data_IF_640956566077
#
_entry.id   IF_640956566077
#
_cell.length_a   1.000
_cell.length_b   1.000
_cell.length_c   1.000
_cell.angle_alpha   90.00
_cell.angle_beta   90.00
_cell.angle_gamma   90.00
#
_symmetry.space_group_name_H-M   'P 1'
#
loop_
_entity.id
_entity.type
_entity.pdbx_description
1 polymer ?
#
# COMPACT_ATOMS: atom_id res chain seq x y z
N UNK A 1 -5.61 -17.13 14.35
CA UNK A 1 -4.92 -17.67 12.98
C UNK A 1 -4.80 -17.34 11.90
N UNK A 2 -3.66 -17.19 11.61
CA UNK A 2 -2.99 -17.09 9.83
C UNK A 2 -4.10 -17.21 9.15
N UNK A 3 -4.58 -15.98 7.81
CA UNK A 3 -5.08 -16.43 7.00
C UNK A 3 -4.27 -17.48 6.09
N UNK A 4 -5.06 -18.66 5.56
CA UNK A 4 -4.78 -19.67 4.76
C UNK A 4 -4.51 -18.95 3.73
N UNK A 5 -5.00 -17.94 2.89
CA UNK A 5 -5.23 -17.24 1.52
C UNK A 5 -4.17 -16.40 1.43
N UNK A 6 -3.82 -15.69 2.77
CA UNK A 6 -3.10 -14.62 3.04
C UNK A 6 -1.47 -15.46 2.71
N UNK A 7 -1.15 -16.42 3.82
CA UNK A 7 0.15 -17.31 3.08
C UNK A 7 0.12 -17.99 1.27
N UNK A 8 -0.93 -18.40 1.36
CA UNK A 8 -0.90 -18.95 -0.18
C UNK A 8 -0.31 -17.93 -1.00
N UNK A 9 -0.92 -16.98 -0.84
CA UNK A 9 -0.79 -15.67 -2.22
C UNK A 9 0.84 -15.46 -1.89
N UNK A 10 1.32 -14.55 -0.50
CA UNK A 10 2.25 -15.04 -0.23
C UNK A 10 3.60 -15.32 -0.25
N UNK A 11 3.45 -17.11 -0.58
CA UNK A 11 3.92 -17.84 -1.26
C UNK A 11 3.75 -18.42 -2.99
N UNK A 12 3.01 -17.19 -3.34
CA UNK A 12 2.87 -17.49 -4.80
C UNK A 12 3.73 -16.03 -4.95
N UNK A 13 3.68 -14.84 -4.67
CA UNK A 13 4.74 -13.63 -4.71
C UNK A 13 6.37 -13.92 -4.78
N UNK A 14 6.32 -14.98 -3.19
CA UNK A 14 7.65 -15.23 -3.08
C UNK A 14 8.17 -16.64 -4.09
N UNK A 15 7.55 -17.05 -4.97
CA UNK A 15 7.57 -17.93 -5.93
C UNK A 15 8.06 -17.04 -7.39
N UNK A 16 7.47 -16.05 -7.41
CA UNK A 16 7.44 -14.72 -8.46
C UNK A 16 8.85 -14.38 -8.11
N UNK A 17 9.13 -13.61 -7.31
CA UNK A 17 10.59 -13.10 -6.84
C UNK A 17 11.53 -14.21 -6.99
N UNK A 18 11.51 -15.88 -6.94
CA UNK A 18 12.32 -16.53 -7.26
C UNK A 18 12.50 -16.67 -8.61
N UNK A 19 11.43 -17.26 -9.68
CA UNK A 19 11.17 -17.27 -10.86
C UNK A 19 12.08 -16.13 -11.81
N UNK A 20 11.70 -15.05 -11.15
CA UNK A 20 12.41 -13.79 -11.65
C UNK A 20 14.16 -14.01 -11.05
N UNK A 21 14.71 -15.04 -10.50
CA UNK A 21 16.07 -15.06 -9.75
C UNK A 21 17.31 -14.75 -11.08
N UNK A 22 16.84 -15.05 -12.71
CA UNK A 22 18.18 -15.06 -13.62
C UNK A 22 18.56 -13.82 -14.04
N UNK A 23 18.22 -12.62 -13.27
CA UNK A 23 18.96 -11.28 -13.24
C UNK A 23 19.30 -10.85 -12.41
N UNK A 24 18.41 -10.98 -11.12
CA UNK A 24 18.70 -9.93 -9.58
C UNK A 24 18.51 -10.86 -8.65
N UNK A 25 19.20 -10.48 -7.22
CA UNK A 25 19.08 -11.02 -6.26
C UNK A 25 18.14 -11.29 -5.78
N UNK A 26 17.31 -12.28 -4.90
CA UNK A 26 15.96 -11.96 -4.24
C UNK A 26 16.03 -10.99 -3.46
N UNK A 27 16.97 -10.62 -2.76
CA UNK A 27 16.45 -9.61 -1.63
C UNK A 27 16.49 -8.01 -2.22
N UNK A 28 16.54 -7.75 -3.55
CA UNK A 28 16.88 -6.86 -4.52
C UNK A 28 15.30 -6.57 -4.82
N UNK A 29 14.27 -7.78 -5.21
CA UNK A 29 12.97 -7.86 -5.78
C UNK A 29 11.89 -7.55 -4.63
N UNK A 30 12.17 -7.32 -3.40
CA UNK A 30 11.45 -6.77 -2.38
C UNK A 30 11.47 -5.25 -2.80
N UNK A 31 12.00 -4.57 -3.51
CA UNK A 31 12.14 -2.79 -4.01
C UNK A 31 11.22 -2.87 -5.10
N UNK A 32 11.08 -3.66 -5.71
CA UNK A 32 9.74 -3.49 -6.76
C UNK A 32 8.36 -4.25 -6.61
N UNK A 33 8.50 -5.43 -5.84
CA UNK A 33 7.07 -6.44 -5.66
C UNK A 33 6.67 -5.09 -4.51
N UNK A 34 7.27 -5.31 -3.82
CA UNK A 34 6.42 -4.44 -2.23
C UNK A 34 5.81 -3.21 -3.08
N UNK A 35 6.42 -1.81 -3.69
CA UNK A 35 5.69 -0.67 -3.88
C UNK A 35 4.76 -1.13 -5.37
N UNK A 36 4.75 -2.15 -6.63
CA UNK A 36 3.82 -2.24 -7.24
C UNK A 36 2.84 -3.11 -6.49
N UNK A 37 2.57 -3.72 -5.23
CA UNK A 37 1.75 -4.64 -4.68
C UNK A 37 0.94 -3.09 -3.74
N UNK A 38 1.80 -2.35 -3.48
CA UNK A 38 0.79 -1.15 -3.06
C UNK A 38 0.58 -0.29 -4.15
N UNK A 39 1.13 -0.06 -4.98
CA UNK A 39 0.52 1.02 -5.63
C UNK A 39 -0.99 -0.07 -6.28
N UNK A 40 -0.79 -1.23 -7.31
CA UNK A 40 -2.59 -1.92 -7.17
C UNK A 40 -2.94 -1.51 -5.98
N UNK A 41 -2.91 -1.69 -4.75
CA UNK A 41 -3.96 -1.41 -3.25
C UNK A 41 -4.74 -0.24 -3.53
N UNK A 42 -3.63 1.08 -3.74
CA UNK A 42 -3.64 2.27 -3.66
C UNK A 42 -5.22 2.41 -5.08
N UNK A 43 -4.99 2.15 -6.28
CA UNK A 43 -5.64 2.37 -7.54
C UNK A 43 -6.58 1.06 -7.21
N UNK A 44 -6.93 0.06 -6.99
CA UNK A 44 -7.95 -0.48 -6.48
C UNK A 44 -8.48 0.08 -5.42
N UNK A 45 -8.56 0.81 -4.46
CA UNK A 45 -9.36 1.64 -3.55
C UNK A 45 -9.69 2.67 -3.90
N UNK A 46 -9.10 3.69 -4.97
CA UNK A 46 -9.54 4.71 -5.40
C UNK A 46 -10.61 4.22 -6.70
N UNK A 47 -10.39 2.98 -6.96
CA UNK A 47 -11.63 2.53 -7.68
C UNK A 47 -12.92 2.36 -7.17
N UNK A 48 -12.61 1.73 -5.74
CA UNK A 48 -13.83 1.15 -4.84
C UNK A 48 -14.57 2.98 -4.41
N UNK A 49 -13.61 3.85 -4.06
CA UNK A 49 -14.24 5.15 -3.95
C UNK A 49 -14.82 5.71 -4.75
N UNK A 50 -14.12 5.63 -6.11
CA UNK A 50 -15.10 6.66 -7.34
C UNK A 50 -16.62 5.61 -7.51
N UNK A 51 -16.42 4.50 -7.02
CA UNK A 51 -17.98 3.77 -6.98
C UNK A 51 -19.02 3.65 -5.55
N UNK A 52 -18.34 4.20 -4.50
CA UNK A 52 -19.08 4.61 -3.32
C UNK A 52 -19.11 5.98 -3.14
N UNK A 53 -18.70 6.67 -3.67
CA UNK A 53 -19.14 8.23 -3.31
C UNK A 53 -20.28 8.53 -4.73
N UNK A 54 -20.11 7.58 -5.45
CA UNK A 54 -21.52 7.89 -6.32
C UNK A 54 -20.73 8.79 -7.79
N UNK A 55 -19.67 8.63 -7.87
CA UNK A 55 -18.79 9.55 -9.19
C UNK A 55 -19.08 9.24 -9.91
N UNK A 56 -18.83 7.50 -9.81
CA UNK A 56 -18.89 6.93 -11.46
C UNK A 56 -20.47 5.64 -10.86
N UNK A 57 -20.88 5.53 -11.69
CA UNK A 57 -21.81 4.24 -11.64
C UNK A 57 -21.71 2.68 -13.12
N UNK A 58 -21.23 1.78 -12.36
CA UNK A 58 -20.66 0.76 -13.47
C UNK A 58 -22.13 -0.25 -13.75
N UNK A 59 -23.14 0.22 -13.56
CA UNK A 59 -24.29 -0.47 -14.00
C UNK A 59 -24.26 -0.52 -15.31
N UNK A 60 -23.93 0.47 -16.05
CA UNK A 60 -24.21 0.86 -17.60
C UNK A 60 -23.18 -0.17 -18.34
N UNK A 61 -22.53 -0.37 -17.64
CA UNK A 61 -21.89 -2.04 -18.39
C UNK A 61 -20.69 -1.85 -18.98
N UNK A 62 -19.97 -0.46 -18.32
CA UNK A 62 -18.77 0.08 -18.54
C UNK A 62 -17.44 -0.02 -17.40
N UNK A 63 -16.46 0.07 -17.64
CA UNK A 63 -15.52 -0.12 -16.01
C UNK A 63 -15.20 0.87 -15.58
N UNK A 64 -15.07 0.54 -14.21
CA UNK A 64 -14.89 1.83 -13.65
C UNK A 64 -13.63 3.35 -13.86
N UNK A 65 -12.60 2.52 -14.82
CA UNK A 65 -11.51 3.03 -15.16
C UNK A 65 -12.27 3.89 -16.65
N UNK A 66 -12.92 3.38 -17.55
CA UNK A 66 -13.73 3.90 -18.55
C UNK A 66 -14.42 5.38 -18.31
N UNK A 67 -15.67 5.00 -16.82
CA UNK A 67 -16.52 6.07 -16.38
C UNK A 67 -15.54 7.16 -15.71
N UNK A 68 -14.32 6.65 -15.23
CA UNK A 68 -13.46 7.71 -14.78
C UNK A 68 -12.91 8.57 -15.85
N UNK A 69 -12.42 8.27 -16.96
CA UNK A 69 -12.22 8.61 -18.34
C UNK A 69 -13.07 9.96 -18.77
N UNK A 70 -14.35 9.08 -18.78
CA UNK A 70 -15.11 10.07 -18.87
C UNK A 70 -15.26 11.08 -18.06
N UNK A 71 -15.66 10.85 -16.96
CA UNK A 71 -15.88 12.08 -15.96
C UNK A 71 -15.04 13.26 -15.95
N UNK A 72 -13.54 13.20 -16.05
CA UNK A 72 -12.33 13.42 -16.89
C UNK A 72 -12.45 14.61 -17.58
N UNK A 73 -13.06 13.91 -18.88
CA UNK A 73 -13.41 14.60 -19.74
C UNK A 73 -14.45 15.58 -20.09
N UNK A 74 -15.19 15.03 -18.49
CA UNK A 74 -16.84 16.04 -18.47
C UNK A 74 -15.97 16.82 -17.67
N UNK A 75 -15.56 17.18 -16.48
CA UNK A 75 -15.43 17.89 -15.49
C UNK A 75 -14.06 18.56 -15.73
N UNK A 76 -13.23 17.97 -16.42
CA UNK A 76 -11.42 18.01 -16.05
C UNK A 76 -10.51 17.12 -15.14
N UNK A 77 -9.20 17.49 -15.34
CA UNK A 77 -8.48 16.06 -14.56
C UNK A 77 -8.31 16.89 -13.31
N UNK A 78 -8.25 18.12 -13.27
CA UNK A 78 -7.76 18.86 -11.88
C UNK A 78 -8.56 18.98 -10.94
N UNK A 79 -9.76 19.18 -11.14
CA UNK A 79 -10.84 18.99 -10.20
C UNK A 79 -11.93 17.91 -9.93
N UNK A 80 -11.57 16.25 -10.75
CA UNK A 80 -11.55 15.66 -10.09
C UNK A 80 -10.40 14.72 -9.45
N UNK A 81 -8.59 15.08 -9.58
CA UNK A 81 -7.76 14.81 -8.60
C UNK A 81 -8.12 15.59 -7.75
N UNK A 82 -8.45 16.83 -7.20
CA UNK A 82 -9.17 18.06 -6.50
C UNK A 82 -9.65 16.83 -5.18
N UNK A 83 -10.86 16.28 -5.73
CA UNK A 83 -12.14 15.84 -5.16
C UNK A 83 -11.59 14.17 -4.19
N UNK A 84 -10.69 13.69 -5.23
CA UNK A 84 -10.23 12.54 -4.63
C UNK A 84 -9.65 12.50 -4.48
N UNK A 85 -8.29 13.26 -4.03
CA UNK A 85 -7.21 13.40 -2.69
C UNK A 85 -7.60 14.09 -1.59
N UNK A 86 -8.79 15.28 -1.79
CA UNK A 86 -9.39 15.95 -0.71
C UNK A 86 -10.10 14.60 0.30
N UNK A 87 -10.47 13.28 -0.19
CA UNK A 87 -11.01 12.31 0.38
C UNK A 87 -9.98 11.34 0.74
N UNK A 88 -9.02 10.99 -0.22
CA UNK A 88 -8.69 10.05 0.20
C UNK A 88 -6.86 10.21 0.53
N UNK A 89 -6.59 11.54 0.37
CA UNK A 89 -5.40 11.90 0.61
C UNK A 89 -4.14 11.53 -0.49
N UNK A 90 -4.76 10.83 -1.49
CA UNK A 90 -3.55 10.81 -3.09
C UNK A 90 -4.54 10.47 -3.76
N UNK A 91 -4.45 10.81 -5.32
CA UNK A 91 -5.06 10.59 -6.40
C UNK A 91 -4.06 9.83 -7.55
N UNK A 92 -4.97 8.90 -8.32
CA UNK A 92 -4.01 8.46 -9.18
C UNK A 92 -4.70 9.23 -10.61
N UNK A 93 -4.12 9.37 -11.86
CA UNK A 93 -4.87 9.82 -13.01
C UNK A 93 -5.55 8.47 -13.90
N UNK A 94 -6.30 9.38 -14.46
CA UNK A 94 -7.10 7.46 -15.59
C UNK A 94 -6.25 6.76 -15.95
N UNK A 95 -5.49 7.21 -17.06
CA UNK A 95 -4.30 7.10 -17.44
C UNK A 95 -3.60 5.89 -16.89
N UNK A 96 -3.00 6.29 -15.45
CA UNK A 96 -1.91 5.87 -14.31
C UNK A 96 -2.44 4.61 -13.44
N UNK A 97 -4.09 4.28 -13.45
CA UNK A 97 -4.65 3.36 -12.79
C UNK A 97 -3.94 1.71 -13.29
N UNK A 98 -4.12 0.99 -11.69
CA UNK A 98 -3.54 -0.26 -12.21
C UNK A 98 -4.22 -1.20 -13.24
N UNK A 99 -5.68 -0.91 -13.99
CA UNK A 99 -6.21 -1.44 -15.15
C UNK A 99 -5.51 -0.60 -16.27
N UNK A 100 -5.19 0.63 -16.56
CA UNK A 100 -4.58 1.43 -17.57
C UNK A 100 -3.32 0.93 -18.12
N UNK A 101 -2.82 0.50 -16.68
CA UNK A 101 -1.30 0.23 -16.73
C UNK A 101 -1.27 -1.66 -17.30
N UNK A 102 -2.05 -2.19 -16.83
CA UNK A 102 -2.20 -3.86 -17.03
C UNK A 102 -2.48 -3.95 -18.51
N UNK A 103 -3.51 -3.07 -18.59
CA UNK A 103 -4.13 -3.37 -19.88
C UNK A 103 -3.18 -2.82 -21.43
N UNK A 104 -2.45 -1.93 -20.78
CA UNK A 104 -1.31 -1.12 -21.88
C UNK A 104 -0.14 -2.24 -21.84
N UNK A 105 -0.05 -3.20 -20.54
CA UNK A 105 1.19 -4.01 -20.77
C UNK A 105 0.67 -5.59 -21.85
N UNK A 106 -0.80 -5.64 -21.12
CA UNK A 106 -1.26 -6.73 -22.47
C UNK A 106 -1.18 -6.54 -23.58
N UNK A 107 -1.03 -5.25 -24.35
CA UNK A 107 -1.57 -4.92 -25.41
C UNK A 107 0.02 -4.16 -26.25
N UNK A 108 1.15 -4.62 -25.66
CA UNK A 108 2.35 -4.32 -25.85
C UNK A 108 2.47 -2.58 -26.03
N UNK A 109 2.28 -1.70 -25.12
CA UNK A 109 2.29 -0.30 -25.67
C UNK A 109 2.61 0.23 -24.60
N UNK A 110 3.50 -0.45 -23.74
CA UNK A 110 4.43 0.25 -22.54
C UNK A 110 5.55 0.26 -22.97
N UNK A 111 5.74 1.74 -22.98
CA UNK A 111 7.31 2.31 -23.03
C UNK A 111 8.17 2.61 -22.05
N UNK A 112 9.63 2.51 -21.71
CA UNK A 112 10.65 2.66 -21.36
C UNK A 112 9.81 3.79 -20.00
N UNK A 113 9.21 4.71 -20.24
CA UNK A 113 9.45 6.28 -19.84
C UNK A 113 7.87 5.63 -18.50
N UNK A 114 7.50 5.02 -18.76
CA UNK A 114 5.62 5.08 -18.52
C UNK A 114 5.74 4.54 -16.91
N UNK A 115 6.46 4.00 -16.35
CA UNK A 115 6.65 3.03 -14.65
C UNK A 115 7.18 4.73 -14.21
N UNK A 116 7.93 5.66 -14.51
CA UNK A 116 8.68 6.77 -13.92
C UNK A 116 7.26 7.76 -14.02
N UNK A 117 6.67 8.00 -15.22
CA UNK A 117 5.67 8.86 -15.51
C UNK A 117 4.41 8.64 -13.94
N UNK A 118 4.01 7.25 -14.06
CA UNK A 118 3.10 6.88 -13.15
C UNK A 118 3.43 7.27 -11.68
N UNK A 119 5.09 7.19 -11.51
CA UNK A 119 5.24 7.41 -10.22
C UNK A 119 5.60 8.97 -9.72
N UNK A 120 6.10 9.71 -10.84
CA UNK A 120 6.39 11.29 -10.70
C UNK A 120 4.56 11.97 -10.37
N UNK A 121 3.87 11.51 -11.34
CA UNK A 121 2.20 11.68 -11.43
C UNK A 121 1.82 11.30 -9.81
N UNK A 122 1.83 10.33 -9.05
CA UNK A 122 1.20 9.75 -8.49
C UNK A 122 1.67 11.31 -7.27
N UNK A 123 3.36 10.85 -7.05
CA UNK A 123 4.03 12.28 -5.95
C UNK A 123 3.44 13.76 -6.40
N UNK A 124 2.71 14.09 -7.80
CA UNK A 124 2.64 15.47 -7.89
C UNK A 124 1.20 15.24 -7.19
N UNK A 125 0.31 14.53 -7.58
CA UNK A 125 -1.04 14.47 -6.98
C UNK A 125 -1.27 14.25 -5.83
N UNK A 126 0.00 13.44 -5.00
CA UNK A 126 -0.05 13.61 -3.41
C UNK A 126 -0.12 15.08 -2.71
N UNK A 127 0.78 16.52 -3.68
CA UNK A 127 0.99 17.31 -3.17
C UNK A 127 -0.59 18.38 -2.59
N UNK A 128 -1.59 17.57 -3.75
CA UNK A 128 -2.82 18.56 -3.89
C UNK A 128 -3.56 18.81 -2.66
N UNK A 129 -3.73 17.46 -1.45
CA UNK A 129 -4.02 17.39 0.00
C UNK A 129 -2.64 17.87 0.53
N UNK A 130 -2.51 19.14 1.41
CA UNK A 130 -1.41 19.25 2.40
C UNK A 130 -1.72 18.65 3.25
N UNK A 131 -2.50 18.17 3.78
CA UNK A 131 -2.60 17.67 5.34
C UNK A 131 -1.98 16.42 4.84
N UNK A 132 -2.52 15.25 3.80
CA UNK A 132 -2.05 14.18 3.64
C UNK A 132 -0.93 14.04 3.11
N UNK A 133 -0.72 15.03 2.89
CA UNK A 133 0.64 15.02 1.85
C UNK A 133 1.90 14.40 2.51
N UNK A 134 2.01 14.34 3.80
CA UNK A 134 3.19 13.90 4.67
C UNK A 134 3.19 12.59 4.43
N UNK A 135 1.89 11.76 4.34
CA UNK A 135 1.67 10.00 4.27
C UNK A 135 1.64 9.41 2.88
N UNK A 136 1.95 10.33 1.77
CA UNK A 136 1.92 9.37 0.71
C UNK A 136 3.08 10.07 0.02
N UNK A 137 3.04 11.26 -0.05
CA UNK A 137 4.45 12.23 -0.39
C UNK A 137 5.95 11.68 -0.67
N UNK A 138 6.31 10.94 -1.69
CA UNK A 138 7.76 10.01 -1.62
C UNK A 138 7.75 8.52 -1.60
N UNK A 139 6.51 8.20 -1.55
CA UNK A 139 6.48 6.63 -1.13
C UNK A 139 6.95 5.81 -2.37
N UNK A 140 7.18 6.63 -3.13
CA UNK A 140 7.94 5.82 -4.31
C UNK A 140 9.46 5.97 -5.19
N UNK A 141 9.83 7.00 -4.08
CA UNK A 141 11.25 7.75 -4.18
C UNK A 141 11.88 6.70 -4.71
N UNK A 142 12.16 5.75 -3.73
CA UNK A 142 13.33 4.56 -3.13
C UNK A 142 13.42 3.61 -4.59
N UNK A 143 12.46 3.73 -6.08
CA UNK A 143 12.27 2.27 -6.50
C UNK A 143 13.10 3.15 -7.89
N UNK A 144 14.23 2.13 -8.18
CA UNK A 144 15.46 2.15 -8.75
C UNK A 144 14.97 1.55 -10.39
N UNK A 145 14.18 2.48 -11.18
CA UNK A 145 13.78 1.91 -12.38
C UNK A 145 15.00 1.73 -13.55
N UNK A 146 16.16 2.22 -12.87
CA UNK A 146 17.62 1.92 -13.65
C UNK A 146 18.64 1.21 -13.27
N UNK A 147 17.90 0.28 -12.35
CA UNK A 147 19.00 -0.64 -11.70
C UNK A 147 19.37 -2.18 -13.11
N UNK A 148 20.56 -2.24 -13.31
CA UNK A 148 21.16 -2.91 -14.10
C UNK A 148 20.77 -4.43 -13.50
N UNK A 149 20.04 -4.57 -12.67
CA UNK A 149 19.63 -5.90 -11.99
C UNK A 149 18.56 -6.22 -12.58
N UNK A 150 17.30 -5.31 -13.06
CA UNK A 150 16.18 -5.35 -14.16
C UNK A 150 16.38 -5.83 -15.72
N UNK A 151 17.73 -5.25 -16.15
CA UNK A 151 17.98 -5.81 -17.64
C UNK A 151 19.41 -4.35 -17.64
N UNK A 152 20.06 -5.29 -18.81
CA UNK A 152 21.13 -4.46 -19.30
C UNK A 152 20.71 -3.09 -20.24
N UNK A 153 19.35 -3.71 -20.60
CA UNK A 153 18.62 -2.28 -21.43
C UNK A 153 17.61 -1.68 -20.86
N UNK A 154 17.46 -0.47 -21.34
CA UNK A 154 15.65 0.08 -20.72
C UNK A 154 14.61 -0.91 -21.03
N UNK A 155 14.26 -1.00 -22.63
CA UNK A 155 14.09 -2.47 -22.91
C UNK A 155 13.31 -3.37 -22.07
N UNK A 156 14.93 -3.99 -21.88
CA UNK A 156 14.62 -5.16 -20.94
C UNK A 156 14.53 -4.64 -19.79
N UNK A 157 14.74 -3.73 -18.97
CA UNK A 157 13.65 -3.44 -17.91
C UNK A 157 12.61 -3.54 -17.65
N UNK A 158 11.71 -2.92 -18.60
CA UNK A 158 10.83 -2.74 -18.87
C UNK A 158 10.15 -3.95 -19.52
N UNK A 159 10.30 -4.73 -19.50
CA UNK A 159 10.06 -6.50 -19.58
C UNK A 159 10.19 -7.25 -18.92
N UNK A 160 11.21 -6.92 -17.70
CA UNK A 160 11.08 -7.37 -16.43
C UNK A 160 9.92 -6.66 -15.20
N UNK A 161 9.95 -5.73 -15.16
CA UNK A 161 8.77 -4.71 -15.01
C UNK A 161 7.47 -5.27 -15.04
N UNK A 162 7.21 -5.02 -16.71
CA UNK A 162 6.02 -5.80 -17.06
C UNK A 162 5.96 -7.06 -16.46
N UNK A 163 6.77 -8.17 -16.44
CA UNK A 163 6.45 -9.22 -15.74
C UNK A 163 6.18 -9.53 -13.99
N UNK A 164 6.74 -8.33 -13.59
CA UNK A 164 6.28 -8.35 -12.25
C UNK A 164 4.76 -7.72 -11.58
N UNK A 165 4.30 -6.81 -12.76
CA UNK A 165 2.92 -6.18 -12.59
C UNK A 165 2.12 -7.35 -13.23
N UNK A 166 2.21 -7.95 -13.92
CA UNK A 166 1.34 -9.05 -14.55
C UNK A 166 1.23 -10.13 -13.48
N UNK A 167 2.36 -10.70 -13.45
CA UNK A 167 1.77 -11.75 -11.86
C UNK A 167 1.59 -10.88 -10.59
N UNK A 168 2.14 -9.60 -10.14
CA UNK A 168 1.12 -9.27 -9.52
C UNK A 168 -0.58 -9.03 -9.83
N UNK A 169 -0.64 -9.02 -11.01
CA UNK A 169 -2.46 -8.36 -10.79
C UNK A 169 -3.16 -10.11 -11.26
N UNK A 170 -2.28 -11.28 -10.67
CA UNK A 170 -3.23 -12.14 -10.87
C UNK A 170 -3.69 -12.50 -9.05
N UNK A 171 -3.24 -11.19 -8.13
CA UNK A 171 -3.33 -11.61 -7.06
C UNK A 171 -4.87 -10.86 -6.45
N UNK A 172 -5.42 -11.54 -5.68
CA UNK A 172 -6.76 -11.14 -5.02
C UNK A 172 -6.02 -10.33 -3.88
N UNK A 173 -6.68 -9.57 -3.29
CA UNK A 173 -6.37 -8.89 -2.05
C UNK A 173 -7.48 -9.08 -0.91
N UNK A 174 -8.49 -9.64 -1.38
CA UNK A 174 -9.61 -9.55 -0.74
C UNK A 174 -9.78 -11.51 -0.79
N UNK A 175 -10.18 -11.84 0.76
CA UNK A 175 -10.59 -13.19 1.08
C UNK A 175 -11.82 -13.58 0.84
N UNK A 176 -12.18 -15.03 1.35
CA UNK A 176 -13.49 -15.28 0.53
C UNK A 176 -14.42 -14.48 1.71
N UNK A 177 -14.36 -14.16 2.85
CA UNK A 177 -15.22 -13.06 3.54
C UNK A 177 -15.56 -11.58 3.28
N UNK A 178 -14.94 -11.63 1.93
CA UNK A 178 -14.22 -9.92 1.13
C UNK A 178 -13.60 -9.33 1.89
N UNK A 179 -12.63 -9.26 3.44
CA UNK A 179 -11.84 -8.96 3.88
C UNK A 179 -10.51 -8.62 3.39
N UNK A 180 -9.99 -6.90 2.96
CA UNK A 180 -9.04 -7.49 2.69
C UNK A 180 -7.90 -7.64 3.62
N UNK A 181 -6.73 -8.53 2.68
CA UNK A 181 -5.76 -9.15 3.68
C UNK A 181 -4.21 -9.01 3.01
N UNK A 182 -4.32 -7.13 2.42
CA UNK A 182 -2.90 -7.03 1.77
C UNK A 182 -2.15 -6.80 2.85
N UNK A 183 -2.48 -5.95 3.86
CA UNK A 183 -1.67 -5.98 5.21
C UNK A 183 -0.74 -7.11 5.48
N UNK A 184 -1.55 -8.80 5.81
CA UNK A 184 -1.20 -9.47 6.40
C UNK A 184 -0.07 -10.55 5.09
N UNK A 185 -0.19 -10.07 3.69
CA UNK A 185 0.77 -10.42 2.66
C UNK A 185 2.10 -9.85 2.65
N UNK A 186 1.97 -8.20 2.96
CA UNK A 186 2.82 -7.24 3.21
C UNK A 186 3.91 -7.71 4.21
N UNK A 187 3.35 -7.76 5.50
CA UNK A 187 3.92 -8.49 6.56
C UNK A 187 4.67 -9.87 6.50
N UNK A 188 4.21 -10.65 5.60
CA UNK A 188 4.79 -12.11 5.08
C UNK A 188 5.70 -12.25 4.62
N UNK A 189 5.98 -11.07 3.48
CA UNK A 189 6.65 -10.25 2.43
C UNK A 189 7.90 -9.83 3.23
N UNK A 190 7.74 -9.18 4.23
CA UNK A 190 8.87 -8.32 4.90
C UNK A 190 9.71 -9.52 5.37
N UNK A 191 9.15 -10.01 6.17
CA UNK A 191 9.14 -11.29 7.10
C UNK A 191 10.33 -12.57 6.44
N UNK A 192 10.21 -12.82 4.99
CA UNK A 192 10.90 -13.82 4.15
C UNK A 192 11.61 -12.95 3.37
N UNK A 193 11.76 -11.79 3.10
CA UNK A 193 13.02 -10.75 2.89
C UNK A 193 13.74 -10.63 3.91
N UNK A 194 13.47 -10.55 5.06
CA UNK A 194 14.39 -10.20 6.16
C UNK A 194 14.72 -11.46 6.34
N UNK A 195 14.46 -12.46 6.41
CA UNK A 195 14.96 -14.23 6.64
C UNK A 195 16.08 -14.51 5.44
N UNK A 196 15.97 -14.10 4.31
CA UNK A 196 16.65 -14.43 3.14
C UNK A 196 18.16 -12.93 2.83
N UNK A 197 17.85 -12.44 3.28
CA UNK A 197 18.85 -11.20 3.70
C UNK A 197 20.32 -11.50 4.40
N UNK A 198 19.92 -12.42 4.86
CA UNK A 198 21.02 -13.04 5.67
C UNK A 198 21.57 -11.71 6.45
N UNK A 199 21.78 -12.11 7.87
CA UNK A 199 22.62 -11.55 8.96
C UNK A 199 23.22 -9.96 8.88
N UNK A 200 22.92 -9.56 7.28
CA UNK A 200 23.55 -8.22 7.97
C UNK A 200 22.47 -7.40 8.09
N UNK A 201 23.03 -6.87 9.51
CA UNK A 201 22.45 -5.34 10.19
C UNK A 201 20.76 -5.71 10.48
N UNK A 202 20.29 -5.65 11.84
CA UNK A 202 19.59 -5.55 13.12
C UNK A 202 18.40 -5.49 12.57
N UNK A 203 18.11 -5.23 11.47
CA UNK A 203 16.52 -5.36 11.28
C UNK A 203 15.87 -6.57 11.35
N UNK A 204 15.43 -6.84 12.39
CA UNK A 204 14.58 -8.06 12.98
C UNK A 204 13.09 -7.68 12.97
N UNK A 205 12.31 -8.22 12.06
CA UNK A 205 10.90 -8.21 11.98
C UNK A 205 10.39 -8.78 13.59
N UNK A 206 9.22 -8.10 13.93
CA UNK A 206 8.60 -8.99 15.41
C UNK A 206 7.72 -10.17 14.44
N UNK A 207 7.54 -11.04 15.08
CA UNK A 207 6.86 -11.96 14.06
C UNK A 207 5.45 -11.87 14.74
N UNK A 208 4.58 -11.96 13.68
CA UNK A 208 2.94 -11.60 14.11
C UNK A 208 2.39 -12.49 15.25
N UNK A 209 2.90 -13.45 15.67
CA UNK A 209 2.46 -14.16 17.04
C UNK A 209 2.65 -13.55 18.41
N UNK A 210 4.15 -12.52 18.34
CA UNK A 210 4.86 -11.99 19.11
C UNK A 210 4.30 -10.82 19.38
N UNK A 211 3.85 -10.19 18.22
CA UNK A 211 3.05 -9.11 18.16
C UNK A 211 1.98 -8.96 19.08
N UNK A 212 1.30 -9.84 18.52
CA UNK A 212 -0.59 -10.18 19.27
C UNK A 212 0.19 -10.71 20.45
N UNK A 213 0.83 -11.29 21.09
CA UNK A 213 0.99 -11.74 22.62
C UNK A 213 1.36 -10.30 23.34
N UNK A 214 2.22 -9.27 22.48
CA UNK A 214 2.68 -7.91 23.29
C UNK A 214 1.39 -7.11 23.53
N UNK A 215 0.55 -7.10 21.97
CA UNK A 215 -0.38 -6.45 22.42
C UNK A 215 -1.68 -6.76 23.34
N UNK A 216 -1.71 -7.76 23.39
CA UNK A 216 -2.69 -8.51 24.89
C UNK A 216 -2.01 -8.20 26.08
N UNK A 217 -0.65 -7.87 26.28
CA UNK A 217 -0.07 -7.99 27.55
C UNK A 217 -0.66 -6.51 27.85
N UNK A 218 -0.45 -5.56 26.98
CA UNK A 218 -0.46 -3.94 27.08
C UNK A 218 -1.77 -3.60 27.19
N UNK A 219 -3.04 -4.47 26.60
CA UNK A 219 -4.29 -3.95 26.56
C UNK A 219 -4.76 -4.35 27.94
N UNK A 220 -4.36 -5.67 28.22
CA UNK A 220 -5.48 -6.72 29.31
C UNK A 220 -5.69 -5.77 30.05
N UNK A 221 -5.77 -4.69 30.56
CA UNK A 221 -6.31 -3.76 31.75
C UNK A 221 -7.15 -2.63 31.18
N UNK A 222 -7.16 -2.19 29.98
CA UNK A 222 -7.81 -1.70 29.20
C UNK A 222 -9.44 -1.36 29.54
N UNK A 223 -9.74 -2.70 29.58
CA UNK A 223 -11.80 -2.80 29.67
C UNK A 223 -12.08 -1.94 30.28
N UNK A 224 -12.65 -1.37 29.45
CA UNK A 224 -13.83 0.15 30.93
C UNK A 224 -12.96 1.17 31.02
N UNK A 225 -11.91 1.34 30.73
CA UNK A 225 -11.31 2.89 30.45
C UNK A 225 -12.15 3.62 29.68
N UNK A 226 -12.83 4.98 29.87
CA UNK A 226 -12.85 6.33 29.52
C UNK A 226 -11.66 7.34 29.01
N UNK A 227 -10.60 7.04 29.61
CA UNK A 227 -9.01 7.97 29.29
C UNK A 227 -8.91 7.77 28.07
N UNK A 228 -8.02 8.50 28.07
CA UNK A 228 -7.00 9.08 26.59
C UNK A 228 -5.61 8.19 26.97
N UNK A 229 -5.34 6.93 26.06
CA UNK A 229 -3.88 6.66 26.67
C UNK A 229 -2.78 6.90 25.39
N UNK A 230 -2.01 6.90 25.58
CA UNK A 230 -0.70 6.63 24.80
C UNK A 230 -0.04 5.18 24.58
N UNK A 231 -0.11 5.06 22.98
CA UNK A 231 1.15 3.36 23.00
C UNK A 231 2.39 4.18 22.09
N UNK A 232 3.26 3.71 22.90
CA UNK A 232 4.64 4.48 21.90
C UNK A 232 5.49 3.16 21.89
N UNK A 233 5.85 3.19 20.53
CA UNK A 233 7.01 1.77 20.16
C UNK A 233 8.16 2.78 19.61
N UNK A 234 9.52 2.53 20.54
CA UNK A 234 10.35 3.41 20.69
C UNK A 234 11.67 2.31 19.24
N UNK A 235 10.99 1.24 19.22
CA UNK A 235 11.61 0.41 17.85
C UNK A 235 11.21 0.78 16.80
N UNK A 236 10.39 1.64 16.42
CA UNK A 236 9.50 1.26 15.41
C UNK A 236 9.58 1.18 14.04
N UNK A 237 9.57 -0.09 13.23
CA UNK A 237 10.06 -0.33 12.03
C UNK A 237 8.74 -0.30 10.93
N UNK A 238 7.74 -1.17 10.36
CA UNK A 238 6.42 -1.22 9.62
C UNK A 238 5.67 -0.19 10.59
N UNK A 239 5.61 -0.04 11.75
CA UNK A 239 4.18 0.43 12.78
C UNK A 239 3.66 -1.03 13.08
N UNK A 240 3.87 -2.12 12.61
CA UNK A 240 3.18 -3.62 12.87
C UNK A 240 2.88 -4.09 14.54
N UNK A 241 3.64 -3.29 15.02
CA UNK A 241 3.19 -3.43 16.20
C UNK A 241 2.16 -2.51 16.90
N UNK A 242 2.26 -1.34 16.81
CA UNK A 242 1.10 -0.45 16.81
C UNK A 242 -0.03 -0.70 16.39
N UNK A 243 -0.37 -1.00 14.73
CA UNK A 243 -1.81 -1.50 14.60
C UNK A 243 -1.86 -2.55 15.51
N UNK A 244 -1.57 -3.64 15.83
CA UNK A 244 -1.42 -4.91 16.15
C UNK A 244 -2.34 -4.42 17.20
N UNK A 245 -1.56 -3.51 17.90
CA UNK A 245 -1.96 -3.07 19.50
C UNK A 245 -3.52 -2.44 18.84
N UNK A 246 -3.47 -1.55 18.07
CA UNK A 246 -4.98 -1.06 18.10
C UNK A 246 -6.46 -1.94 17.65
N UNK A 247 -5.92 -3.18 16.79
CA UNK A 247 -7.12 -3.84 16.77
C UNK A 247 -7.10 -4.82 17.98
N UNK A 248 -6.34 -4.63 19.23
CA UNK A 248 -6.54 -5.82 20.10
C UNK A 248 -7.17 -4.70 21.42
N UNK A 249 -7.35 -3.48 20.85
CA UNK A 249 -7.68 -2.66 22.01
C UNK A 249 -9.56 -2.71 22.16
N UNK A 250 -10.28 -3.39 22.97
CA UNK A 250 -11.83 -2.94 23.14
C UNK A 250 -11.92 -2.11 22.55
N UNK A 251 -13.25 -2.35 22.35
CA UNK A 251 -13.96 -1.31 21.14
C UNK A 251 -15.13 -0.65 22.72
N UNK A 252 -15.45 -0.76 22.99
CA UNK A 252 -15.63 0.50 24.48
C UNK A 252 -14.29 1.02 24.54
N UNK A 253 -13.02 0.73 24.54
CA UNK A 253 -12.08 1.37 24.63
C UNK A 253 -11.87 2.77 24.08
N UNK A 254 -12.39 2.27 22.45
CA UNK A 254 -11.91 3.13 21.07
C UNK A 254 -12.81 4.07 21.56
N UNK A 255 -13.00 5.14 21.83
CA UNK A 255 -14.08 6.11 22.01
C UNK A 255 -13.39 7.15 22.97
N UNK A 256 -12.21 5.96 23.76
CA UNK A 256 -11.27 7.60 24.13
C UNK A 256 -10.24 7.61 22.69
N UNK A 257 -9.85 8.92 22.98
CA UNK A 257 -8.69 8.95 21.67
C UNK A 257 -7.64 8.05 22.76
N UNK A 258 -7.08 7.09 21.06
CA UNK A 258 -5.95 7.00 21.36
C UNK A 258 -4.68 7.08 20.13
N UNK A 259 -3.69 7.88 21.13
CA UNK A 259 -2.75 8.18 20.48
C UNK A 259 -1.42 6.99 20.28
N UNK A 260 -0.70 7.44 18.79
CA UNK A 260 0.38 6.37 19.11
C UNK A 260 1.42 7.04 18.83
N UNK A 261 2.70 7.04 19.10
CA UNK A 261 3.57 7.75 19.28
C UNK A 261 4.89 6.81 18.69
N UNK A 262 5.63 7.15 17.59
CA UNK A 262 7.10 6.51 16.89
C UNK A 262 8.15 7.42 17.89
N UNK A 263 9.11 6.55 17.70
CA UNK A 263 10.62 7.10 17.84
C UNK A 263 10.91 7.84 15.97
N UNK A 264 11.32 8.90 15.93
CA UNK A 264 12.00 9.76 14.80
C UNK A 264 12.95 8.86 14.59
N UNK A 265 13.51 7.99 13.48
CA UNK A 265 14.46 7.64 13.44
C UNK A 265 15.22 8.77 12.89
N UNK A 266 16.98 9.01 12.50
CA UNK A 266 17.33 9.95 11.90
C UNK A 266 17.67 9.50 10.85
N UNK A 267 17.22 9.04 9.41
CA UNK A 267 17.67 8.79 8.55
C UNK A 267 16.85 7.30 7.66
N UNK A 268 16.33 8.30 7.07
CA UNK A 268 15.61 7.11 5.67
C UNK A 268 14.37 6.40 6.00
N UNK A 269 13.83 6.03 6.91
CA UNK A 269 12.50 5.62 7.41
C UNK A 269 10.83 6.26 7.16
N UNK A 270 10.09 4.98 6.14
CA UNK A 270 8.79 5.62 5.82
C UNK A 270 8.07 6.55 6.94
N UNK A 271 7.81 7.33 6.83
CA UNK A 271 6.98 8.38 7.21
C UNK A 271 5.77 7.81 7.62
N UNK A 272 5.14 6.97 8.29
CA UNK A 272 2.79 6.74 8.66
C UNK A 272 3.04 7.85 9.41
N UNK A 273 1.83 8.56 8.83
CA UNK A 273 1.22 9.82 9.69
C UNK A 273 0.44 9.30 10.82
N UNK A 274 0.69 10.08 11.75
CA UNK A 274 -0.39 10.11 12.95
C UNK A 274 -2.09 10.20 12.32
N UNK A 275 -3.18 9.08 11.86
CA UNK A 275 -4.67 10.02 11.95
C UNK A 275 -4.73 10.13 13.37
N UNK A 276 -5.23 11.47 13.62
CA UNK A 276 -6.15 11.64 14.45
C UNK A 276 -7.58 11.15 13.94
N UNK A 277 -8.23 10.31 14.56
CA UNK A 277 -9.54 9.92 13.71
C UNK A 277 -10.22 11.13 14.16
N UNK A 278 -10.65 11.50 12.61
CA UNK A 278 -11.65 12.71 12.26
C UNK A 278 -13.03 12.46 12.81
N UNK A 279 -13.71 13.25 13.67
CA UNK A 279 -14.63 12.81 14.55
C UNK A 279 -15.86 13.78 13.76
N UNK A 280 -16.69 12.78 12.76
CA UNK A 280 -17.80 12.46 11.85
C UNK A 280 -19.20 12.75 12.65
N UNK A 281 -18.93 13.90 13.77
CA UNK A 281 -20.16 13.90 14.12
C UNK A 281 -20.08 15.82 14.96
N UNK A 282 -20.01 16.45 13.54
CA UNK A 282 -20.31 17.75 13.93
C UNK A 282 -20.89 18.11 12.32
N UNK A 283 -22.59 18.55 13.10
CA UNK A 283 -23.44 19.12 11.85
C UNK A 283 -25.26 17.99 11.90
N UNK A 284 -25.47 17.68 13.01
CA UNK A 284 -26.93 17.87 13.16
C UNK A 284 -27.38 19.37 14.25
#
# INVERSE_FOLDING_TARGET
MANVKAQTISSQLWAIANDLRGTMDASSFKDYILPFLFYKYLSTHQEEYLVDSGLVDPSEGKSVNELYKEIVEQEGLEDCLMDIASSLGYAINPEDTWVSLTESIHNGTVVPGDYQRIFENFNANAEINQEASADFRGIFNYINLGDSGLGSTTAGRTKTLNAVVSKIDEIEYKDESGKDILGEIYEYLIGKFAANAGKKGGEFYTPHEVSIILAKLVTANLENREDTFTVYDPTMGSGSLLLTVRNEIPDGSRQGAVSFLRARAEHGDVQFGTHEPHDARRDL
#
